data_IF_596277253937
#
_entry.id   IF_596277253937
#
_cell.length_a   1.000
_cell.length_b   1.000
_cell.length_c   1.000
_cell.angle_alpha   90.00
_cell.angle_beta   90.00
_cell.angle_gamma   90.00
#
_symmetry.space_group_name_H-M   'P 1'
#
loop_
_entity.id
_entity.type
_entity.pdbx_description
1 polymer ?
#
# COMPACT_ATOMS: atom_id res chain seq x y z
N UNK A 1 11.87 -13.08 0.26
CA UNK A 1 11.14 -12.36 0.79
C UNK A 1 9.86 -11.78 0.69
N UNK A 2 9.21 -11.31 1.08
CA UNK A 2 7.92 -10.54 1.18
C UNK A 2 8.21 -9.29 0.96
N UNK A 3 7.49 -9.01 0.34
CA UNK A 3 7.15 -7.01 -0.17
C UNK A 3 7.71 -6.40 1.38
N UNK A 4 7.09 -6.20 2.06
CA UNK A 4 6.89 -5.87 3.18
C UNK A 4 8.55 -5.83 4.00
N UNK A 5 9.45 -7.20 4.16
CA UNK A 5 10.81 -7.94 4.32
C UNK A 5 11.38 -6.60 3.63
N UNK A 6 11.16 -6.89 2.00
CA UNK A 6 11.96 -5.69 1.31
C UNK A 6 11.91 -4.35 1.53
N UNK A 7 11.12 -4.14 2.03
CA UNK A 7 10.71 -2.50 2.68
C UNK A 7 11.59 -2.43 3.88
N UNK A 8 11.38 -3.10 4.74
CA UNK A 8 12.27 -2.91 6.37
C UNK A 8 13.56 -3.18 5.67
N UNK A 9 14.19 -3.95 5.00
CA UNK A 9 15.70 -3.76 4.12
C UNK A 9 15.87 -2.34 4.18
N UNK A 10 15.28 -1.81 2.85
CA UNK A 10 15.09 -0.54 2.60
C UNK A 10 15.32 0.41 3.19
N UNK A 11 14.06 0.28 4.16
CA UNK A 11 14.37 1.36 5.53
C UNK A 11 15.47 1.92 5.94
N UNK A 12 16.13 -0.04 6.72
CA UNK A 12 17.35 0.03 7.32
C UNK A 12 18.83 0.69 6.57
N UNK A 13 18.92 0.87 5.32
CA UNK A 13 19.88 1.22 4.59
C UNK A 13 19.80 2.60 4.44
N UNK A 14 18.61 3.55 3.94
CA UNK A 14 17.96 4.96 4.00
C UNK A 14 18.08 5.39 4.90
N UNK A 15 18.02 5.05 5.85
CA UNK A 15 17.49 6.06 7.57
C UNK A 15 18.39 5.53 8.44
N UNK A 16 18.58 6.64 9.66
CA UNK A 16 18.90 5.86 10.87
C UNK A 16 18.11 6.15 12.12
N UNK A 17 18.28 4.99 13.28
CA UNK A 17 17.36 4.81 14.11
C UNK A 17 17.04 6.23 14.46
N UNK A 18 15.38 6.78 14.82
CA UNK A 18 14.74 7.87 15.10
C UNK A 18 14.52 8.69 13.84
N UNK A 19 14.50 8.23 12.56
CA UNK A 19 14.55 9.26 11.64
C UNK A 19 12.91 8.74 11.65
N UNK A 20 12.34 10.02 10.54
CA UNK A 20 10.96 9.70 10.45
C UNK A 20 10.30 9.24 8.66
N UNK A 21 9.44 8.05 9.16
CA UNK A 21 9.15 7.31 7.72
C UNK A 21 7.79 7.91 7.55
N UNK A 22 7.65 9.26 6.25
CA UNK A 22 6.48 9.44 5.88
C UNK A 22 5.58 8.31 5.33
N UNK A 23 4.09 8.43 5.84
CA UNK A 23 3.04 7.05 5.20
C UNK A 23 1.70 8.05 5.16
N UNK A 24 1.39 8.10 4.06
CA UNK A 24 -0.01 8.43 4.07
C UNK A 24 -1.13 7.61 4.63
N UNK A 25 -2.58 7.99 5.58
CA UNK A 25 -2.74 7.30 6.73
C UNK A 25 -3.97 7.76 6.41
N UNK A 26 -4.94 6.65 6.34
CA UNK A 26 -4.41 5.60 6.84
C UNK A 26 -3.91 4.54 6.19
N UNK A 27 -2.63 3.57 7.05
CA UNK A 27 -1.98 3.15 6.66
C UNK A 27 -2.00 1.34 6.63
N UNK A 28 -1.62 0.75 5.82
CA UNK A 28 -1.31 -0.70 6.29
C UNK A 28 -0.76 -0.88 7.23
N UNK A 29 -1.33 -1.74 8.38
CA UNK A 29 -0.53 -1.84 9.83
C UNK A 29 0.37 -2.38 9.89
N UNK A 30 0.82 -3.36 8.75
CA UNK A 30 2.18 -3.83 8.92
C UNK A 30 3.20 -2.79 8.82
N UNK A 31 2.85 -1.67 8.26
CA UNK A 31 3.83 -0.12 8.04
C UNK A 31 4.24 0.20 8.99
N UNK A 32 3.15 0.19 9.95
CA UNK A 32 3.32 0.52 11.40
C UNK A 32 4.22 -0.22 11.94
N UNK A 33 4.08 -1.29 12.24
CA UNK A 33 5.16 -2.40 13.00
C UNK A 33 6.14 -2.22 12.18
N UNK A 34 6.66 -2.66 10.79
CA UNK A 34 7.74 -2.30 10.67
C UNK A 34 8.91 -0.95 10.68
N UNK A 35 7.90 0.57 10.33
CA UNK A 35 8.78 1.33 10.64
C UNK A 35 9.31 1.24 12.03
N UNK A 36 8.47 1.32 13.46
CA UNK A 36 8.66 1.00 14.66
C UNK A 36 9.82 0.02 15.18
N UNK A 37 8.97 -0.90 14.48
CA UNK A 37 10.41 -2.50 14.79
C UNK A 37 11.33 -2.23 14.64
N UNK A 38 11.87 -1.40 13.71
CA UNK A 38 13.21 -1.22 13.23
C UNK A 38 13.56 0.61 13.89
N UNK A 39 13.09 0.77 15.04
CA UNK A 39 13.32 1.94 15.70
C UNK A 39 13.29 3.00 14.70
N UNK A 40 12.00 3.41 14.04
CA UNK A 40 11.96 4.68 12.97
C UNK A 40 10.80 5.32 13.32
N UNK A 41 10.38 6.04 13.45
CA UNK A 41 8.95 6.94 13.81
C UNK A 41 8.63 7.31 12.85
N UNK A 42 6.81 7.02 12.48
CA UNK A 42 6.34 7.35 11.57
C UNK A 42 6.13 8.51 11.65
N UNK A 43 5.81 8.72 10.17
CA UNK A 43 5.36 10.58 10.04
C UNK A 43 4.07 10.81 8.64
N UNK A 44 2.88 11.00 9.88
CA UNK A 44 1.73 10.54 9.01
C UNK A 44 1.30 11.70 8.45
N UNK A 45 0.71 11.73 7.22
CA UNK A 45 0.45 12.43 6.61
C UNK A 45 -1.54 11.92 6.06
N UNK A 46 -2.43 12.74 6.69
CA UNK A 46 -3.61 12.25 6.82
C UNK A 46 -4.40 12.02 5.06
N UNK A 47 -4.75 10.91 4.94
CA UNK A 47 -5.81 11.29 3.58
C UNK A 47 -7.05 11.52 3.97
N UNK A 48 -7.75 12.33 3.50
CA UNK A 48 -9.04 13.56 3.54
C UNK A 48 -10.09 12.64 2.24
N UNK A 49 -11.18 12.34 3.04
CA UNK A 49 -12.14 11.93 1.71
C UNK A 49 -13.26 13.04 1.74
N UNK A 50 -13.08 13.39 0.44
CA UNK A 50 -13.74 14.25 -0.02
C UNK A 50 -14.51 13.88 -1.75
N UNK A 51 -15.98 14.21 -1.37
CA UNK A 51 -17.38 13.51 -2.69
C UNK A 51 -16.53 11.74 -2.73
N UNK A 52 -16.80 11.64 -1.70
CA UNK A 52 -16.64 9.76 -1.80
C UNK A 52 -14.96 9.78 -2.32
N UNK A 53 -14.06 10.75 -2.62
CA UNK A 53 -12.56 10.11 -3.44
C UNK A 53 -11.58 11.01 -1.98
N UNK A 54 -10.86 9.94 -2.22
CA UNK A 54 -9.57 9.79 -1.16
C UNK A 54 -8.38 11.08 -2.00
N UNK A 55 -8.00 12.04 -0.85
CA UNK A 55 -7.32 13.03 -1.90
C UNK A 55 -6.30 12.95 -0.40
N UNK A 56 -4.86 13.73 -1.25
CA UNK A 56 -3.47 13.89 -0.23
C UNK A 56 -3.81 15.79 -0.19
N UNK A 57 -3.47 15.94 0.76
CA UNK A 57 -3.37 17.30 1.19
C UNK A 57 -1.95 17.59 0.64
N UNK A 58 -1.61 18.07 -0.55
CA UNK A 58 -0.13 18.23 -1.16
C UNK A 58 0.65 19.46 -0.11
N UNK A 59 0.15 20.52 0.19
CA UNK A 59 0.87 21.16 1.32
C UNK A 59 0.54 20.67 2.40
N UNK A 60 0.31 20.08 2.98
CA UNK A 60 0.15 19.11 4.57
C UNK A 60 1.46 17.95 4.29
N UNK A 61 1.34 17.12 3.07
CA UNK A 61 2.63 16.29 2.49
C UNK A 61 4.03 16.99 2.67
N UNK A 62 4.10 18.07 2.21
CA UNK A 62 5.13 18.97 2.18
C UNK A 62 6.23 19.88 3.09
N UNK A 63 4.83 20.54 4.25
CA UNK A 63 5.00 20.19 5.70
C UNK A 63 5.99 19.68 6.33
N UNK A 64 5.67 18.31 5.85
CA UNK A 64 5.94 17.02 7.34
C UNK A 64 7.20 16.44 5.86
N UNK A 65 7.65 16.23 4.57
CA UNK A 65 8.81 16.13 4.25
C UNK A 65 9.70 17.14 4.51
N UNK A 66 9.41 18.29 4.18
CA UNK A 66 10.59 19.11 4.84
C UNK A 66 11.49 19.59 6.70
N UNK A 67 10.69 18.24 7.19
CA UNK A 67 11.45 18.04 8.58
C UNK A 67 12.77 17.19 8.14
N UNK A 68 13.55 17.37 8.91
CA UNK A 68 14.96 17.33 8.25
C UNK A 68 15.49 15.58 8.73
N UNK A 69 14.37 15.19 9.73
CA UNK A 69 14.55 14.00 10.02
C UNK A 69 13.53 12.97 9.04
N UNK A 70 12.70 13.51 8.48
CA UNK A 70 11.71 12.76 7.84
C UNK A 70 12.86 12.27 5.96
N UNK A 71 13.64 10.95 6.50
CA UNK A 71 13.85 10.59 5.53
C UNK A 71 13.36 9.33 3.85
N UNK A 72 12.35 9.48 4.57
CA UNK A 72 11.98 8.12 3.58
C UNK A 72 10.33 8.61 3.19
N UNK A 73 9.50 9.01 1.74
CA UNK A 73 8.40 8.73 1.69
C UNK A 73 7.93 6.98 1.27
N UNK A 74 7.27 6.44 2.21
CA UNK A 74 6.86 4.92 1.93
C UNK A 74 5.18 4.87 1.25
N UNK A 75 5.67 4.99 -0.34
CA UNK A 75 4.32 5.50 -0.94
C UNK A 75 3.53 3.90 -0.94
N UNK A 76 2.49 4.01 -0.94
CA UNK A 76 1.53 2.29 -1.17
C UNK A 76 0.98 2.95 -2.49
N UNK A 77 0.99 2.52 -3.44
CA UNK A 77 0.58 2.17 -4.93
C UNK A 77 -0.08 1.89 -5.79
N UNK A 78 -1.40 1.11 -6.23
CA UNK A 78 -2.87 1.65 -4.94
C UNK A 78 -2.53 1.49 -3.48
N UNK A 79 -3.19 2.42 -3.14
CA UNK A 79 -2.87 2.47 -1.68
C UNK A 79 -3.87 1.66 -1.00
N UNK A 80 -3.55 0.97 -0.47
CA UNK A 80 -3.99 0.35 1.41
C UNK A 80 -4.37 0.72 2.26
N UNK A 81 -5.73 1.45 2.96
CA UNK A 81 -6.81 1.04 3.03
C UNK A 81 -7.48 1.11 2.09
N UNK A 82 -7.53 2.86 1.32
CA UNK A 82 -8.49 2.84 1.00
C UNK A 82 -8.92 2.72 -0.59
N UNK A 83 -7.71 2.07 -1.13
CA UNK A 83 -8.32 1.76 -2.19
C UNK A 83 -7.96 2.94 -4.11
N UNK A 84 -7.28 4.16 -3.08
CA UNK A 84 -7.11 5.19 -3.90
C UNK A 84 -6.31 4.55 -5.18
N UNK A 85 -6.18 5.29 -6.34
CA UNK A 85 -5.40 4.90 -6.99
C UNK A 85 -4.95 6.85 -7.41
N UNK A 86 -3.64 6.99 -7.42
CA UNK A 86 -2.56 7.81 -7.45
C UNK A 86 -3.07 8.25 -9.05
N UNK A 87 -3.33 9.55 -9.08
CA UNK A 87 -3.24 10.37 -10.36
C UNK A 87 -1.69 11.14 -10.81
N UNK A 88 -1.33 10.79 -12.30
CA UNK A 88 -0.14 11.13 -12.40
C UNK A 88 0.24 12.57 -12.11
N UNK A 89 -0.58 13.91 -12.01
CA UNK A 89 -0.21 14.89 -11.27
C UNK A 89 -0.41 14.76 -10.01
N UNK A 90 -0.82 14.09 -8.96
CA UNK A 90 -0.42 13.87 -7.63
C UNK A 90 0.98 13.23 -7.76
N UNK A 91 1.49 12.19 -8.47
CA UNK A 91 2.45 11.26 -8.35
C UNK A 91 3.90 12.67 -8.92
N UNK A 92 4.08 13.24 -9.94
CA UNK A 92 4.87 14.21 -10.27
C UNK A 92 4.73 15.23 -9.35
N UNK A 93 3.64 15.96 -8.80
CA UNK A 93 3.93 16.73 -7.65
C UNK A 93 4.90 16.12 -6.38
N UNK A 94 4.20 14.76 -5.59
CA UNK A 94 5.26 13.80 -4.65
C UNK A 94 6.07 14.07 -4.85
N UNK A 95 6.77 13.82 -6.35
CA UNK A 95 8.19 13.62 -6.89
C UNK A 95 8.64 14.93 -6.74
N UNK A 96 8.20 15.91 -7.35
CA UNK A 96 9.26 17.30 -6.90
C UNK A 96 9.24 17.66 -5.47
N UNK A 97 8.32 17.48 -4.43
CA UNK A 97 8.35 17.02 -3.42
C UNK A 97 9.38 17.11 -2.33
N UNK A 98 9.35 15.57 -3.16
CA UNK A 98 10.40 15.23 -2.25
C UNK A 98 11.94 14.79 -3.21
N UNK A 99 12.26 15.50 -4.06
CA UNK A 99 13.23 15.80 -4.46
C UNK A 99 13.66 17.06 -4.22
N UNK A 100 13.05 17.99 -3.81
CA UNK A 100 13.17 19.48 -3.09
C UNK A 100 14.04 19.46 -1.66
N UNK A 101 13.20 18.11 -1.23
CA UNK A 101 13.43 17.89 0.36
C UNK A 101 14.43 17.25 0.73
N UNK A 102 15.41 16.40 -0.82
CA UNK A 102 15.87 15.36 -0.70
C UNK A 102 15.64 14.16 0.08
N UNK A 103 14.07 13.72 0.07
CA UNK A 103 12.96 12.68 0.70
C UNK A 103 13.65 11.39 -0.57
N UNK A 104 13.85 9.99 0.14
CA UNK A 104 14.12 8.94 -0.68
C UNK A 104 12.35 8.45 -0.64
N UNK A 105 12.35 7.61 -1.90
CA UNK A 105 10.98 7.01 -2.13
C UNK A 105 11.10 5.39 -1.89
N UNK A 106 10.32 5.03 -0.98
CA UNK A 106 10.01 3.74 -1.39
C UNK A 106 8.46 3.21 -1.34
N UNK A 107 8.39 2.58 -2.69
CA UNK A 107 6.98 2.12 -3.63
C UNK A 107 6.38 1.00 -3.36
N UNK A 108 5.73 0.64 -2.70
CA UNK A 108 5.13 -0.84 -2.32
C UNK A 108 3.92 -0.30 -3.42
N UNK A 109 4.38 -1.23 -4.40
CA UNK A 109 2.99 -1.50 -5.66
C UNK A 109 2.47 -2.95 -5.56
N UNK A 110 2.58 -3.65 -4.51
CA UNK A 110 1.70 -4.73 -4.29
C UNK A 110 0.28 -5.22 -4.88
N UNK A 111 0.07 -4.14 -4.93
CA UNK A 111 -1.36 -4.15 -5.09
C UNK A 111 -1.60 -3.54 -7.24
N UNK A 112 -0.62 -3.33 -7.60
CA UNK A 112 -0.68 -2.45 -9.25
C UNK A 112 -1.37 -2.94 -9.82
N UNK A 113 -1.37 -4.24 -10.25
CA UNK A 113 -3.05 -4.91 -11.22
C UNK A 113 -3.97 -5.10 -10.12
N UNK A 114 -4.53 -4.64 -9.65
CA UNK A 114 -5.79 -4.60 -9.03
C UNK A 114 -6.57 -3.83 -8.98
N UNK A 115 -5.98 -2.77 -9.78
CA UNK A 115 -6.78 -2.07 -10.52
C UNK A 115 -8.04 -1.49 -11.42
N UNK A 116 -9.17 -1.40 -11.08
CA UNK A 116 -10.36 -1.58 -12.06
C UNK A 116 -10.89 -0.86 -13.07
N UNK A 117 -11.74 -1.52 -14.34
CA UNK A 117 -11.96 0.07 -15.30
C UNK A 117 -12.11 0.77 -15.56
N UNK A 118 -11.36 1.79 -16.20
CA UNK A 118 -11.27 3.31 -16.58
C UNK A 118 -9.85 3.80 -15.54
N UNK A 119 -9.48 3.04 -14.66
CA UNK A 119 -8.05 3.54 -13.57
C UNK A 119 -6.76 2.79 -14.37
N UNK A 120 -5.93 3.57 -14.13
CA UNK A 120 -4.79 3.16 -14.09
C UNK A 120 -3.26 3.23 -13.53
N UNK A 121 -3.28 2.07 -13.18
CA UNK A 121 -1.96 2.48 -12.04
C UNK A 121 -0.87 2.92 -12.95
N UNK A 122 -0.16 4.19 -12.57
CA UNK A 122 1.48 4.49 -12.77
C UNK A 122 2.55 4.11 -12.11
N UNK A 123 3.35 3.68 -12.83
CA UNK A 123 4.89 2.86 -11.66
C UNK A 123 5.51 3.83 -10.97
N UNK A 124 5.89 3.99 -9.90
CA UNK A 124 6.64 5.29 -9.40
C UNK A 124 7.65 5.48 -10.24
N UNK A 125 8.37 4.47 -11.16
CA UNK A 125 9.62 4.33 -11.77
C UNK A 125 9.34 5.63 -13.01
N UNK A 126 7.68 6.26 -13.47
CA UNK A 126 7.79 6.90 -14.43
C UNK A 126 8.03 7.93 -14.16
N UNK A 127 7.85 8.73 -12.94
CA UNK A 127 7.61 9.82 -12.36
C UNK A 127 9.17 10.01 -11.11
N UNK A 128 9.34 9.11 -11.05
CA UNK A 128 10.78 9.26 -9.91
C UNK A 128 11.70 10.81 -10.54
N UNK A 129 12.14 10.94 -9.27
CA UNK A 129 13.01 12.55 -9.38
C UNK A 129 14.22 12.70 -7.86
N UNK A 130 13.63 11.84 -7.11
CA UNK A 130 14.98 11.30 -6.26
C UNK A 130 15.07 9.91 -6.35
N UNK A 131 16.21 9.25 -5.22
CA UNK A 131 16.66 7.94 -5.08
C UNK A 131 15.19 7.37 -4.93
N UNK A 132 14.92 6.26 -5.30
CA UNK A 132 13.50 5.64 -5.40
C UNK A 132 13.93 4.00 -5.19
N UNK A 133 13.27 2.53 -4.53
CA UNK A 133 13.21 1.56 -4.61
C UNK A 133 11.68 1.51 -5.05
N UNK A 134 11.32 1.02 -5.97
CA UNK A 134 10.08 -0.26 -5.98
C UNK A 134 9.77 -1.59 -5.82
N UNK A 135 9.05 -2.16 -4.91
CA UNK A 135 8.60 -3.37 -4.55
C UNK A 135 7.52 -3.95 -4.91
N UNK A 136 6.91 -5.02 -5.62
CA UNK A 136 6.10 -5.60 -5.95
C UNK A 136 6.10 -7.50 -5.85
N UNK A 137 4.63 -7.63 -5.92
CA UNK A 137 4.75 -9.37 -5.65
C UNK A 137 3.29 -9.77 -6.32
N UNK A 138 3.52 -11.03 -7.27
CA UNK A 138 2.22 -11.57 -7.37
C UNK A 138 1.20 -12.09 -6.53
N UNK A 139 1.72 -11.85 -5.50
CA UNK A 139 0.96 -12.88 -4.40
C UNK A 139 -0.58 -11.99 -4.36
N UNK A 140 -0.65 -10.67 -4.58
CA UNK A 140 -2.06 -10.64 -4.28
C UNK A 140 -3.00 -10.54 -5.38
N UNK A 141 -2.53 -9.96 -6.08
CA UNK A 141 -3.25 -10.11 -7.93
C UNK A 141 -3.43 -12.23 -8.27
N UNK A 142 -2.69 -12.86 -7.66
CA UNK A 142 -2.77 -14.15 -7.95
C UNK A 142 -2.89 -14.97 -6.81
N UNK A 143 -3.27 -14.35 -5.68
CA UNK A 143 -3.79 -15.04 -4.60
C UNK A 143 -2.46 -16.13 -3.95
N UNK A 144 -1.87 -15.86 -4.44
CA UNK A 144 -0.70 -16.69 -3.98
C UNK A 144 0.16 -16.22 -2.53
N UNK A 145 0.00 -15.98 -1.77
CA UNK A 145 0.41 -15.16 -0.45
C UNK A 145 1.59 -16.21 -0.20
N UNK A 146 1.12 -17.26 0.40
CA UNK A 146 1.94 -18.52 0.76
C UNK A 146 3.54 -18.45 0.06
N UNK A 147 3.06 -18.69 -1.22
CA UNK A 147 4.32 -18.71 -2.08
C UNK A 147 5.24 -17.18 -1.86
N UNK A 148 5.74 -17.22 -0.62
CA UNK A 148 6.63 -15.82 -0.12
C UNK A 148 7.51 -15.74 -1.80
N UNK A 149 7.05 -14.92 -2.08
CA UNK A 149 7.76 -13.91 -3.56
C UNK A 149 7.41 -12.93 -3.54
N UNK A 150 9.08 -12.06 -3.96
CA UNK A 150 8.70 -10.71 -4.51
C UNK A 150 9.86 -10.39 -5.82
N UNK A 151 9.63 -9.05 -5.74
CA UNK A 151 11.08 -8.87 -6.83
C UNK A 151 10.67 -6.77 -6.69
N UNK A 152 11.71 -6.60 -7.20
CA UNK A 152 11.76 -5.22 -6.97
C UNK A 152 13.12 -4.16 -8.23
N UNK A 153 12.63 -2.95 -7.88
CA UNK A 153 13.52 -2.10 -9.10
C UNK A 153 14.01 -1.62 -7.59
N UNK A 154 15.59 -1.32 -8.03
CA UNK A 154 16.25 -0.18 -7.47
C UNK A 154 17.24 0.93 -8.48
N UNK A 155 16.89 2.19 -8.28
CA UNK A 155 17.52 2.83 -9.47
C UNK A 155 19.15 2.88 -9.08
N UNK A 156 19.41 2.99 -8.27
CA UNK A 156 21.29 2.85 -8.05
C UNK A 156 21.50 2.04 -7.18
N UNK A 157 22.67 1.28 -8.70
CA UNK A 157 23.48 0.51 -8.66
C UNK A 157 23.96 -0.22 -7.14
N UNK A 158 24.84 1.21 -6.79
CA UNK A 158 24.97 0.60 -5.74
C UNK A 158 24.79 -0.06 -4.16
N UNK A 159 23.23 1.30 -4.32
CA UNK A 159 22.65 0.42 -3.67
C UNK A 159 21.72 -0.64 -3.36
N UNK A 160 21.56 -0.77 -4.76
CA UNK A 160 20.95 -2.26 -5.20
C UNK A 160 22.12 -3.27 -4.65
N UNK A 161 23.26 -3.42 -4.93
CA UNK A 161 24.42 -4.15 -4.58
C UNK A 161 24.50 -4.33 -3.01
N UNK A 162 24.83 -3.41 -2.13
CA UNK A 162 24.50 -3.25 -0.90
C UNK A 162 22.99 -3.91 -0.31
N UNK A 163 22.41 -3.67 -0.73
CA UNK A 163 20.59 -4.42 -0.29
C UNK A 163 21.00 -6.25 -0.84
N UNK A 164 21.70 -5.96 -1.95
CA UNK A 164 21.38 -8.06 -2.24
C UNK A 164 22.99 -8.37 -1.27
N UNK A 165 23.27 -7.55 -1.14
CA UNK A 165 24.71 -7.96 -0.34
C UNK A 165 23.96 -8.32 1.73
N UNK A 166 23.14 -7.59 1.98
CA UNK A 166 22.98 -7.35 3.17
C UNK A 166 21.20 -8.32 3.27
N UNK A 167 20.80 -8.76 2.24
CA UNK A 167 19.67 -9.81 1.80
C UNK A 167 20.71 -11.91 2.33
N UNK A 168 21.62 -10.96 1.48
CA UNK A 168 22.91 -12.94 1.66
C UNK A 168 23.71 -12.63 3.19
N UNK A 169 24.21 -11.76 3.17
CA UNK A 169 25.56 -11.89 4.46
C UNK A 169 24.83 -11.73 5.44
N UNK A 170 23.68 -10.90 5.93
CA UNK A 170 23.67 -10.51 7.33
C UNK A 170 22.20 -11.71 7.73
N UNK A 171 21.09 -11.62 6.88
CA UNK A 171 19.47 -11.99 6.48
C UNK A 171 19.92 -13.62 6.23
N UNK A 172 20.52 -14.06 5.20
CA UNK A 172 20.50 -15.22 5.01
C UNK A 172 19.93 -15.79 3.88
N UNK A 173 19.00 -14.79 3.28
CA UNK A 173 17.88 -14.34 2.40
C UNK A 173 18.90 -14.78 0.98
N UNK A 174 19.31 -16.16 0.63
CA UNK A 174 20.14 -15.85 -0.97
C UNK A 174 18.91 -16.38 -1.81
N UNK A 175 18.48 -16.64 -2.00
CA UNK A 175 17.34 -17.48 -3.10
C UNK A 175 15.69 -17.17 -2.47
N UNK A 176 14.89 -16.99 -3.32
CA UNK A 176 13.49 -17.42 -3.37
C UNK A 176 12.85 -18.87 -3.38
N UNK A 177 12.28 -19.68 -3.13
CA UNK A 177 11.83 -20.75 -2.97
C UNK A 177 11.50 -21.41 -4.48
N UNK A 178 11.79 -22.30 -4.83
CA UNK A 178 11.61 -22.75 -6.19
C UNK A 178 10.21 -22.59 -6.58
N UNK A 179 9.45 -22.91 -5.37
CA UNK A 179 7.44 -23.16 -5.46
C UNK A 179 7.36 -21.51 -5.95
N UNK A 180 7.80 -21.02 -5.54
CA UNK A 180 7.64 -18.81 -5.27
C UNK A 180 7.98 -18.77 -6.91
N UNK A 181 9.38 -18.92 -7.36
CA UNK A 181 9.17 -18.81 -8.51
C UNK A 181 8.34 -19.66 -9.62
N UNK A 182 8.33 -20.59 -9.80
CA UNK A 182 7.54 -21.25 -10.57
C UNK A 182 6.12 -20.52 -10.83
N UNK A 183 5.08 -20.86 -9.41
CA UNK A 183 3.82 -19.83 -9.46
C UNK A 183 3.86 -18.58 -9.70
N UNK A 184 4.86 -17.76 -9.34
CA UNK A 184 4.99 -16.02 -10.14
C UNK A 184 4.93 -16.13 -11.61
N UNK A 185 6.20 -17.35 -12.20
CA UNK A 185 6.30 -17.26 -13.57
C UNK A 185 4.78 -17.06 -14.32
N UNK A 186 4.43 -18.59 -13.88
CA UNK A 186 3.03 -18.95 -14.33
C UNK A 186 2.04 -17.92 -14.35
N UNK A 187 1.88 -17.69 -13.30
CA UNK A 187 0.94 -16.33 -12.81
C UNK A 187 1.01 -15.13 -13.83
N UNK A 188 2.30 -14.72 -14.40
CA UNK A 188 2.29 -13.74 -14.53
C UNK A 188 2.63 -13.57 -16.33
N UNK A 189 2.62 -14.98 -17.03
CA UNK A 189 2.73 -15.97 -18.29
C UNK A 189 1.31 -15.98 -18.73
N UNK A 190 0.30 -17.08 -18.24
CA UNK A 190 -0.71 -17.32 -18.17
C UNK A 190 -1.88 -17.05 -17.45
N UNK A 191 -1.71 -16.14 -16.65
CA UNK A 191 -3.06 -15.72 -15.42
C UNK A 191 -3.64 -14.53 -15.80
N UNK A 192 -3.55 -13.78 -17.15
CA UNK A 192 -3.95 -12.68 -17.09
C UNK A 192 -5.84 -12.51 -17.64
N UNK A 193 -6.24 -13.90 -17.89
CA UNK A 193 -7.61 -14.33 -17.93
C UNK A 193 -8.56 -14.46 -17.00
N UNK A 194 -7.64 -15.17 -15.92
CA UNK A 194 -8.08 -15.76 -15.07
C UNK A 194 -8.34 -14.46 -13.48
N UNK A 195 -6.96 -13.44 -13.94
CA UNK A 195 -7.41 -12.05 -13.33
C UNK A 195 -8.28 -10.81 -13.64
N UNK A 196 -8.55 -11.13 -14.79
CA UNK A 196 -9.75 -10.46 -15.94
C UNK A 196 -10.92 -10.80 -14.90
N UNK A 197 -11.37 -12.22 -15.08
CA UNK A 197 -12.16 -12.47 -14.72
C UNK A 197 -12.51 -12.08 -12.83
N UNK A 198 -11.67 -12.37 -11.88
CA UNK A 198 -11.02 -11.55 -10.65
C UNK A 198 -11.62 -10.35 -10.19
N UNK A 199 -11.45 -9.76 -11.48
CA UNK A 199 -11.47 -8.46 -10.82
C UNK A 199 -13.26 -7.83 -11.62
N UNK A 200 -13.44 -8.43 -12.71
CA UNK A 200 -15.17 -8.60 -12.94
C UNK A 200 -16.06 -8.63 -11.61
N UNK A 201 -15.37 -9.92 -11.19
CA UNK A 201 -16.31 -10.26 -9.48
C UNK A 201 -16.14 -9.52 -8.42
N UNK A 202 -14.92 -9.39 -8.41
CA UNK A 202 -14.68 -8.11 -7.23
C UNK A 202 -15.39 -7.23 -7.13
N UNK A 203 -15.21 -6.37 -8.08
CA UNK A 203 -16.27 -5.40 -9.16
C UNK A 203 -17.67 -5.42 -8.31
N UNK A 204 -18.32 -6.50 -9.03
CA UNK A 204 -19.91 -6.85 -9.00
C UNK A 204 -20.23 -7.02 -7.45
N UNK A 205 -18.79 -7.63 -6.50
CA UNK A 205 -19.13 -7.27 -5.05
C UNK A 205 -19.25 -6.38 -4.79
N UNK A 206 -17.96 -5.15 -4.84
CA UNK A 206 -18.04 -3.77 -4.73
C UNK A 206 -19.41 -3.06 -4.47
N UNK A 207 -19.72 -3.28 -5.74
CA UNK A 207 -21.44 -2.73 -6.54
C UNK A 207 -22.36 -3.04 -5.54
N UNK A 208 -22.40 -4.15 -5.25
CA UNK A 208 -23.76 -5.11 -4.30
C UNK A 208 -23.19 -4.31 -2.70
N UNK A 209 -22.27 -4.61 -2.33
CA UNK A 209 -21.53 -3.61 -1.05
C UNK A 209 -21.85 -2.39 -0.75
N UNK A 210 -22.21 -1.88 -1.57
CA UNK A 210 -22.64 -0.53 -1.98
C UNK A 210 -24.09 -0.15 -2.03
N UNK A 211 -24.51 -0.78 -3.01
CA UNK A 211 -26.34 -0.65 -2.62
C UNK A 211 -26.61 -1.42 -1.87
N UNK A 212 -26.35 -2.59 -0.83
CA UNK A 212 -27.04 -2.88 0.52
C UNK A 212 -26.75 -1.55 1.55
N UNK A 213 -25.33 -1.08 1.43
CA UNK A 213 -25.31 -0.35 2.66
C UNK A 213 -25.88 1.04 2.11
N UNK A 214 -25.83 1.58 1.40
CA UNK A 214 -26.55 2.97 0.99
C UNK A 214 -27.93 2.67 1.36
N UNK A 215 -28.87 1.47 0.95
CA UNK A 215 -30.01 1.60 1.08
C UNK A 215 -30.22 1.23 2.49
N UNK A 216 -29.42 0.65 3.67
CA UNK A 216 -29.62 0.55 5.12
C UNK A 216 -29.11 1.92 5.75
N UNK A 217 -28.26 2.19 5.23
CA UNK A 217 -27.64 3.85 5.90
C UNK A 217 -27.32 5.12 4.68
N UNK A 218 -28.19 5.66 3.97
CA UNK A 218 -28.24 6.92 2.98
C UNK A 218 -27.39 7.55 3.08
N UNK A 219 -26.97 7.68 4.53
CA UNK A 219 -25.95 8.61 4.96
C UNK A 219 -24.58 8.57 4.81
N UNK A 220 -24.19 7.07 4.66
CA UNK A 220 -23.16 6.61 4.31
C UNK A 220 -22.17 7.13 2.50
N UNK A 221 -23.53 7.02 2.06
CA UNK A 221 -22.95 7.24 0.72
C UNK A 221 -21.96 6.71 0.20
N UNK A 222 -21.62 5.37 0.86
CA UNK A 222 -20.14 4.56 0.38
C UNK A 222 -20.18 4.60 -1.08
N UNK A 223 -18.96 4.84 -1.99
CA UNK A 223 -18.43 4.22 -3.18
C UNK A 223 -17.67 3.22 -3.13
N UNK A 224 -17.78 2.23 -4.26
CA UNK A 224 -16.24 1.34 -4.35
C UNK A 224 -15.05 1.62 -4.58
N UNK A 225 -14.32 1.49 -3.86
CA UNK A 225 -12.74 1.90 -4.13
C UNK A 225 -12.20 2.21 -5.85
N UNK A 226 -11.42 2.34 -6.28
CA UNK A 226 -10.90 2.78 -7.46
C UNK A 226 -9.85 1.35 -7.44
N UNK A 227 -9.38 0.79 -6.55
CA UNK A 227 -8.64 -0.88 -6.45
C UNK A 227 -8.39 -1.14 -5.33
N UNK A 228 -8.12 -2.19 -5.42
CA UNK A 228 -7.71 -3.36 -4.27
C UNK A 228 -9.04 -4.35 -4.15
N UNK A 229 -9.12 -5.30 -3.21
CA UNK A 229 -10.49 -5.79 -2.82
C UNK A 229 -10.67 -5.93 -1.38
N UNK A 230 -10.18 -4.53 -0.98
CA UNK A 230 -10.28 -3.95 0.36
C UNK A 230 -11.45 -2.88 0.14
N UNK A 231 -12.59 -3.47 1.05
CA UNK A 231 -13.76 -2.07 1.33
C UNK A 231 -13.61 -1.40 2.62
N UNK A 232 -13.13 -0.29 2.36
CA UNK A 232 -12.84 0.51 3.33
C UNK A 232 -14.16 1.78 3.27
N UNK A 233 -14.77 1.24 4.60
CA UNK A 233 -16.25 2.15 4.87
C UNK A 233 -15.54 3.23 6.73
N UNK A 234 -15.70 4.46 6.13
CA UNK A 234 -16.06 5.26 6.63
C UNK A 234 -17.62 4.93 8.15
N UNK A 235 -17.63 4.72 8.75
CA UNK A 235 -18.86 4.42 9.36
C UNK A 235 -18.85 5.73 10.49
N UNK A 236 -18.05 7.01 10.56
CA UNK A 236 -18.09 8.02 11.65
C UNK A 236 -19.61 8.68 11.13
N UNK A 237 -20.31 8.82 10.35
CA UNK A 237 -21.46 9.24 10.24
C UNK A 237 -22.41 8.71 11.07
N UNK A 238 -22.16 7.42 11.38
CA UNK A 238 -22.97 5.94 12.13
C UNK A 238 -22.84 6.46 13.85
N UNK A 239 -21.72 7.12 14.07
CA UNK A 239 -21.11 7.53 15.21
C UNK A 239 -21.10 5.99 16.36
N UNK A 240 -20.60 4.75 16.07
CA UNK A 240 -20.99 3.69 16.20
C UNK A 240 -19.28 3.63 17.14
N UNK A 241 -19.41 2.87 17.83
CA UNK A 241 -18.26 2.73 18.71
C UNK A 241 -17.19 1.33 17.71
N UNK A 242 -16.10 1.40 17.19
CA UNK A 242 -15.62 0.26 16.53
C UNK A 242 -15.48 -0.57 17.34
N UNK A 243 -15.42 -0.67 18.72
CA UNK A 243 -14.89 -2.19 19.54
C UNK A 243 -16.77 -2.81 19.42
N UNK A 244 -17.24 -2.07 20.06
CA UNK A 244 -18.90 -2.97 19.75
C UNK A 244 -19.40 -3.16 19.15
N UNK A 245 -19.41 -2.54 18.16
CA UNK A 245 -19.09 -3.46 16.49
C UNK A 245 -18.29 -4.15 16.42
N UNK A 246 -17.40 -4.43 16.17
CA UNK A 246 -16.58 -5.46 16.09
C UNK A 246 -17.35 -6.52 16.95
N UNK A 247 -17.69 -6.25 18.26
CA UNK A 247 -18.06 -7.54 19.48
C UNK A 247 -19.16 -7.62 18.51
N UNK A 248 -20.18 -7.16 18.42
CA UNK A 248 -21.63 -7.51 18.23
C UNK A 248 -21.21 -8.75 16.83
N UNK A 249 -20.35 -8.10 15.66
CA UNK A 249 -19.93 -8.39 14.53
C UNK A 249 -20.04 -9.92 14.40
N UNK A 250 -18.75 -10.32 15.40
CA UNK A 250 -17.81 -11.49 15.62
C UNK A 250 -19.19 -12.52 16.67
N UNK A 251 -19.35 -11.97 17.75
CA UNK A 251 -20.30 -12.61 18.74
C UNK A 251 -21.85 -13.64 18.03
N UNK A 252 -22.24 -11.83 17.53
CA UNK A 252 -23.96 -12.17 17.25
C UNK A 252 -23.94 -12.42 16.07
N UNK A 253 -23.37 -11.87 14.81
CA UNK A 253 -23.03 -12.33 13.25
C UNK A 253 -22.66 -13.41 12.49
N UNK A 254 -21.37 -14.03 13.75
CA UNK A 254 -20.21 -14.53 13.18
C UNK A 254 -19.06 -14.19 12.13
N UNK A 255 -19.65 -12.45 11.94
CA UNK A 255 -18.51 -11.92 10.75
C UNK A 255 -17.40 -11.07 11.24
N UNK A 256 -16.38 -11.13 11.01
CA UNK A 256 -15.08 -11.06 10.97
C UNK A 256 -14.72 -9.75 10.23
N UNK A 257 -14.51 -8.65 10.37
CA UNK A 257 -13.61 -7.59 9.99
C UNK A 257 -12.26 -7.20 10.57
N UNK A 258 -11.72 -6.48 10.26
CA UNK A 258 -10.56 -5.53 10.19
C UNK A 258 -11.05 -4.04 10.56
N UNK A 259 -11.01 -3.53 11.72
CA UNK A 259 -11.50 -2.71 12.52
C UNK A 259 -10.52 -1.53 12.69
N UNK A 260 -11.16 0.31 12.15
CA UNK A 260 -10.89 0.98 11.58
C UNK A 260 -9.37 1.55 12.63
N UNK A 261 -9.46 1.37 13.75
CA UNK A 261 -8.23 1.78 14.70
C UNK A 261 -7.20 0.58 14.91
N UNK A 262 -7.26 -0.51 13.79
CA UNK A 262 -5.69 -0.71 13.50
C UNK A 262 -5.08 0.25 12.82
N UNK A 263 -5.55 0.49 11.47
CA UNK A 263 -4.84 1.39 10.69
C UNK A 263 -4.50 2.84 11.02
#
# INVERSE_FOLDING_TARGET
PSVIYMVAEMIRQWSAVGDGIVVHTPAYDAFYKTIEGNQRRVAAVPLSLDNHHWRCDMAALERVLAQPRNTILLLCSPHNPTGKVWTREELETMAQLCEKHGVKVISDEIHMDMVWDGQQHIPWCDVARSPWALFTSGSKSFNIPAFTGAYGLIDDPAVRESYLHALKSRDGLSSPSVPALVAHIAAYREGAPWLDALRGYLQENMRFIAGELNQAFPELGWQPPQATYLAWIDLRPLAVDDRALQKALIEEQKVAIMPGYTY
#
